data_IF_480690850800
#
_entry.id   IF_480690850800
#
_cell.length_a   1.000
_cell.length_b   1.000
_cell.length_c   1.000
_cell.angle_alpha   90.00
_cell.angle_beta   90.00
_cell.angle_gamma   90.00
#
_symmetry.space_group_name_H-M   'P 1'
#
loop_
_entity.id
_entity.type
_entity.pdbx_description
1 polymer ?
#
# COMPACT_ATOMS: atom_id res chain seq x y z
N UNK A 1 -7.91 1.38 -7.12
CA UNK A 1 -6.54 2.51 -6.58
C UNK A 1 -6.63 3.62 -7.88
N UNK A 2 -7.01 3.23 -9.25
CA UNK A 2 -6.64 3.63 -10.44
C UNK A 2 -7.35 4.96 -10.26
N UNK A 3 -8.70 4.80 -10.40
CA UNK A 3 -9.89 5.69 -9.70
C UNK A 3 -9.22 6.52 -9.42
N UNK A 4 -9.53 6.63 -7.84
CA UNK A 4 -8.74 7.32 -6.72
C UNK A 4 -7.78 8.70 -7.52
N UNK A 5 -6.49 7.55 -8.10
CA UNK A 5 -5.33 8.47 -8.32
C UNK A 5 -5.63 9.52 -9.65
N UNK A 6 -6.74 8.63 -10.39
CA UNK A 6 -7.00 10.04 -11.37
C UNK A 6 -7.89 10.85 -11.10
N UNK A 7 -8.30 10.43 -10.26
CA UNK A 7 -9.53 11.81 -9.60
C UNK A 7 -8.92 13.00 -8.54
N UNK A 8 -7.79 12.96 -8.52
CA UNK A 8 -6.57 13.45 -7.82
C UNK A 8 -5.75 14.46 -8.59
N UNK A 9 -6.16 14.56 -9.91
CA UNK A 9 -5.49 15.20 -10.70
C UNK A 9 -5.71 16.99 -10.41
N UNK A 10 -5.10 17.72 -9.80
CA UNK A 10 -5.21 18.91 -9.36
C UNK A 10 -5.41 19.39 -7.87
N UNK A 11 -5.41 18.47 -6.86
CA UNK A 11 -5.04 17.99 -5.81
C UNK A 11 -3.38 18.46 -5.47
N UNK A 12 -2.82 19.14 -4.86
CA UNK A 12 -1.22 19.23 -4.54
C UNK A 12 -0.95 18.82 -3.01
N UNK A 13 -0.06 18.90 -2.21
CA UNK A 13 0.06 18.58 -1.03
C UNK A 13 -0.54 17.96 0.04
N UNK A 14 -0.96 18.08 0.91
CA UNK A 14 -1.94 17.59 2.24
C UNK A 14 -3.35 17.34 1.22
N UNK A 15 -3.65 18.56 0.27
CA UNK A 15 -5.52 18.06 0.13
C UNK A 15 -5.17 16.73 -0.85
N UNK A 16 -4.11 16.49 -1.33
CA UNK A 16 -4.40 15.44 -2.31
C UNK A 16 -4.16 14.15 -1.26
N UNK A 17 -3.34 14.28 -0.22
CA UNK A 17 -3.42 12.94 0.88
C UNK A 17 -4.61 12.60 1.65
N UNK A 18 -5.37 13.88 2.07
CA UNK A 18 -6.43 13.60 2.80
C UNK A 18 -7.60 13.18 1.72
N UNK A 19 -7.59 13.74 0.62
CA UNK A 19 -8.57 12.75 -0.47
C UNK A 19 -8.29 11.56 -1.20
N UNK A 20 -7.23 10.97 -0.98
CA UNK A 20 -6.58 9.65 -1.36
C UNK A 20 -6.61 9.26 -0.10
N UNK A 21 -6.66 9.48 0.93
CA UNK A 21 -6.78 8.50 2.17
C UNK A 21 -8.36 8.70 2.54
N UNK A 22 -9.12 9.16 1.88
CA UNK A 22 -10.62 9.26 1.84
C UNK A 22 -11.67 8.24 0.95
N UNK A 23 -10.71 9.12 -0.47
CA UNK A 23 -11.26 8.01 -1.12
C UNK A 23 -10.85 6.43 -1.30
N UNK A 24 -9.81 6.13 -1.06
CA UNK A 24 -9.30 5.25 -0.49
C UNK A 24 -9.81 4.34 1.07
N UNK A 25 -10.52 4.73 1.65
CA UNK A 25 -11.01 4.69 2.84
C UNK A 25 -12.88 4.21 2.14
N UNK A 26 -13.05 4.81 1.36
CA UNK A 26 -14.68 5.17 1.10
C UNK A 26 -15.52 3.84 0.48
N UNK A 27 -13.94 3.01 0.41
CA UNK A 27 -14.52 1.48 -0.09
C UNK A 27 -14.96 0.69 0.90
N UNK A 28 -15.97 -0.60 1.09
CA UNK A 28 -16.35 -0.74 2.17
C UNK A 28 -15.06 -1.74 2.66
N UNK A 29 -15.41 -1.98 4.12
CA UNK A 29 -14.61 -2.75 4.88
C UNK A 29 -14.77 -4.24 4.91
N UNK A 30 -13.92 -5.15 3.50
CA UNK A 30 -13.61 -6.05 3.55
C UNK A 30 -12.37 -6.40 3.95
N UNK A 31 -12.10 -6.22 5.12
CA UNK A 31 -11.21 -6.47 5.75
C UNK A 31 -10.25 -5.33 5.52
N UNK A 32 -9.83 -4.56 6.14
CA UNK A 32 -8.73 -3.57 6.58
C UNK A 32 -7.06 -4.21 5.87
N UNK A 33 -6.97 -4.16 4.59
CA UNK A 33 -5.99 -4.27 4.19
C UNK A 33 -4.51 -3.43 4.98
N UNK A 34 -3.55 -3.87 5.29
CA UNK A 34 -2.80 -3.14 5.36
C UNK A 34 -2.63 -2.08 4.72
N UNK A 35 -2.47 -0.73 5.16
CA UNK A 35 -2.51 0.30 4.21
C UNK A 35 -0.65 -0.31 3.33
N UNK A 36 -0.41 0.34 2.37
CA UNK A 36 0.85 -0.13 1.80
C UNK A 36 1.81 -0.17 2.21
N UNK A 37 1.88 1.19 3.34
CA UNK A 37 2.84 1.49 4.32
C UNK A 37 2.92 0.54 5.22
N UNK A 38 1.87 -0.30 5.88
CA UNK A 38 1.98 -1.05 6.96
C UNK A 38 2.23 -2.42 6.89
N UNK A 39 2.15 -2.80 5.01
CA UNK A 39 2.15 -3.67 4.69
C UNK A 39 3.47 -3.75 4.60
N UNK A 40 4.24 -2.65 4.17
CA UNK A 40 5.44 -2.63 4.06
C UNK A 40 6.40 -2.88 5.27
N UNK A 41 6.17 -2.06 6.07
CA UNK A 41 6.67 -3.01 7.37
C UNK A 41 6.57 -4.34 7.71
N UNK A 42 5.20 -4.82 7.69
CA UNK A 42 5.31 -6.32 8.34
C UNK A 42 5.88 -7.06 7.17
N UNK A 43 6.42 -6.83 5.76
CA UNK A 43 7.23 -7.61 5.07
C UNK A 43 8.14 -6.98 5.24
N UNK A 44 8.86 -6.39 5.81
CA UNK A 44 10.39 -6.43 6.02
C UNK A 44 10.79 -6.62 7.72
N UNK A 45 9.72 -6.81 8.24
CA UNK A 45 9.74 -7.69 9.80
C UNK A 45 10.21 -8.46 9.12
N UNK A 46 8.93 -9.50 8.75
CA UNK A 46 9.23 -10.86 8.24
C UNK A 46 9.75 -11.40 6.73
N UNK A 47 10.86 -10.12 6.44
CA UNK A 47 11.74 -10.47 5.38
C UNK A 47 13.50 -10.05 6.56
N UNK A 48 12.90 -10.03 7.45
CA UNK A 48 14.64 -10.53 8.84
C UNK A 48 14.72 -11.91 9.04
N UNK A 49 16.15 -11.74 8.48
CA UNK A 49 16.66 -13.20 8.56
C UNK A 49 17.08 -13.74 7.10
N UNK A 50 16.31 -13.28 6.21
CA UNK A 50 16.28 -12.92 4.36
C UNK A 50 17.13 -12.31 3.73
N UNK A 51 18.65 -13.11 3.33
CA UNK A 51 19.40 -11.98 1.78
C UNK A 51 19.35 -12.09 0.98
N UNK A 52 19.68 -11.44 0.07
CA UNK A 52 19.92 -11.76 -1.22
C UNK A 52 18.43 -11.29 -2.05
N UNK A 53 18.58 -12.77 -2.93
CA UNK A 53 17.79 -13.01 -4.05
C UNK A 53 16.09 -13.28 -3.01
N UNK A 54 16.50 -14.07 -1.78
CA UNK A 54 15.03 -15.00 -0.90
C UNK A 54 14.61 -13.48 -0.71
N UNK A 55 15.33 -12.64 -0.21
CA UNK A 55 14.96 -11.32 0.34
C UNK A 55 13.82 -10.99 -0.62
N UNK A 56 14.52 -10.17 -1.73
CA UNK A 56 13.90 -9.80 -2.47
C UNK A 56 12.41 -10.79 -3.21
N UNK A 57 12.47 -12.09 -3.39
CA UNK A 57 11.34 -12.73 -3.82
C UNK A 57 10.03 -12.44 -2.99
N UNK A 58 10.68 -13.00 -1.53
CA UNK A 58 9.66 -12.87 -0.79
C UNK A 58 8.86 -11.33 -0.31
N UNK A 59 9.48 -10.47 -0.78
CA UNK A 59 9.16 -8.89 -0.73
C UNK A 59 8.47 -8.12 -1.76
N UNK A 60 8.86 -9.11 -2.89
CA UNK A 60 7.78 -8.90 -3.84
C UNK A 60 6.40 -10.22 -3.79
N UNK A 61 6.42 -11.25 -3.02
CA UNK A 61 5.46 -11.95 -3.02
C UNK A 61 4.41 -11.46 -2.11
N UNK A 62 5.05 -10.66 -1.20
CA UNK A 62 4.64 -10.25 0.61
C UNK A 62 3.95 -9.00 0.00
N UNK A 63 4.64 -8.19 -0.75
CA UNK A 63 3.66 -6.96 -1.36
C UNK A 63 2.59 -6.58 -2.75
N UNK A 64 2.69 -7.85 -3.28
CA UNK A 64 1.93 -8.14 -4.35
C UNK A 64 0.72 -8.73 -3.97
N UNK A 65 0.63 -9.17 -2.97
CA UNK A 65 -0.97 -9.67 -1.90
C UNK A 65 -2.19 -9.18 -2.05
N UNK A 66 -1.84 -7.48 -2.59
CA UNK A 66 -3.02 -6.23 -2.37
C UNK A 66 -2.83 -5.92 -3.95
N UNK A 67 -2.94 -6.81 -4.45
CA UNK A 67 -3.46 -6.05 -6.10
C UNK A 67 -5.12 -5.73 -5.77
#
# INVERSE_FOLDING_TARGET
MTTCNADATGKKGDERKAFMKECLSAKPALAAAPSQQTKMKTCNADAAGKKGDERKAFMKSCLSAAK
#
